data_IF_733543454008
#
_entry.id   IF_733543454008
#
_cell.length_a   1.000
_cell.length_b   1.000
_cell.length_c   1.000
_cell.angle_alpha   90.00
_cell.angle_beta   90.00
_cell.angle_gamma   90.00
#
_symmetry.space_group_name_H-M   'P 1'
#
loop_
_entity.id
_entity.type
_entity.pdbx_description
1 polymer ?
#
# COMPACT_ATOMS: atom_id res chain seq x y z
N UNK A 1 -3.90 23.84 -13.04
CA UNK A 1 -3.06 22.65 -12.12
C UNK A 1 -1.47 22.79 -12.58
N UNK A 2 -0.82 23.41 -11.50
CA UNK A 2 0.62 23.42 -11.52
C UNK A 2 1.19 22.00 -11.30
N UNK A 3 1.87 21.69 -12.77
CA UNK A 3 2.25 20.28 -12.53
C UNK A 3 3.51 19.69 -11.85
N UNK A 4 3.42 19.39 -10.99
CA UNK A 4 4.79 18.75 -9.95
C UNK A 4 5.78 19.13 -10.36
N UNK A 5 6.79 19.23 -9.96
CA UNK A 5 8.01 18.64 -10.59
C UNK A 5 8.79 17.61 -10.18
N UNK A 6 9.77 17.38 -10.84
CA UNK A 6 10.74 15.79 -10.34
C UNK A 6 10.92 16.51 -9.11
N UNK A 7 11.36 17.44 -9.12
CA UNK A 7 12.06 18.25 -7.54
C UNK A 7 11.01 17.90 -6.34
N UNK A 8 9.83 18.62 -6.70
CA UNK A 8 8.79 18.59 -5.71
C UNK A 8 8.43 17.21 -5.13
N UNK A 9 8.27 15.93 -6.11
CA UNK A 9 7.64 14.69 -5.83
C UNK A 9 9.08 14.12 -4.67
N UNK A 10 10.03 14.86 -5.18
CA UNK A 10 11.36 14.02 -4.93
C UNK A 10 10.99 13.79 -3.06
N UNK A 11 10.98 15.72 -3.13
CA UNK A 11 10.62 16.24 -1.64
C UNK A 11 9.90 15.55 -0.65
N UNK A 12 8.76 15.77 -1.74
CA UNK A 12 6.90 14.89 -0.88
C UNK A 12 7.55 13.85 -0.24
N UNK A 13 8.23 12.95 -1.32
CA UNK A 13 8.92 11.63 -0.76
C UNK A 13 9.74 11.28 0.03
N UNK A 14 10.66 12.30 0.45
CA UNK A 14 11.75 12.02 1.53
C UNK A 14 10.96 12.71 2.70
N UNK A 15 9.89 13.79 2.83
CA UNK A 15 8.73 14.06 4.03
C UNK A 15 8.94 13.32 4.12
N UNK A 16 7.71 12.24 3.47
CA UNK A 16 6.82 11.10 3.61
C UNK A 16 7.81 10.35 4.61
N UNK A 17 8.58 9.68 3.77
CA UNK A 17 10.02 8.88 4.42
C UNK A 17 10.28 8.91 5.88
N UNK A 18 10.73 10.42 6.17
CA UNK A 18 11.00 10.53 7.32
C UNK A 18 9.70 9.91 8.29
N UNK A 19 8.24 9.76 8.01
CA UNK A 19 7.44 9.70 9.42
C UNK A 19 7.06 8.49 8.89
N UNK A 20 7.66 7.41 8.19
CA UNK A 20 7.09 5.74 8.29
C UNK A 20 8.03 5.48 9.53
N UNK A 21 7.71 4.91 10.34
CA UNK A 21 8.31 3.62 11.18
C UNK A 21 9.06 2.82 10.35
N UNK A 22 9.62 1.52 10.72
CA UNK A 22 9.96 0.39 10.13
C UNK A 22 11.55 0.61 9.33
N UNK A 23 12.09 -0.44 8.83
CA UNK A 23 12.95 -0.51 7.90
C UNK A 23 12.53 -1.20 6.61
N UNK A 24 13.94 -0.17 5.99
CA UNK A 24 13.83 -0.40 4.10
C UNK A 24 12.87 0.01 3.16
N UNK A 25 12.41 1.02 3.21
CA UNK A 25 11.59 1.90 2.96
C UNK A 25 12.49 2.62 1.56
N UNK A 26 12.07 2.60 0.58
CA UNK A 26 12.52 3.16 -0.49
C UNK A 26 11.48 3.88 -1.24
N UNK A 27 12.22 4.88 -1.93
CA UNK A 27 11.29 6.17 -2.57
C UNK A 27 11.69 5.88 -4.11
N UNK A 28 10.11 6.31 -4.66
CA UNK A 28 10.02 5.95 -5.75
C UNK A 28 9.24 6.65 -6.47
N UNK A 29 10.16 7.82 -7.98
CA UNK A 29 9.34 8.76 -8.06
C UNK A 29 9.68 8.49 -9.68
N UNK A 30 8.23 8.47 -10.40
CA UNK A 30 8.39 8.46 -11.59
C UNK A 30 7.15 9.46 -12.76
N UNK A 31 7.10 9.62 -13.91
CA UNK A 31 6.68 10.50 -14.69
C UNK A 31 5.50 9.59 -15.14
N UNK A 32 3.95 10.09 -15.05
CA UNK A 32 2.99 9.17 -16.36
C UNK A 32 1.81 10.38 -15.62
N UNK A 33 1.71 11.30 -16.94
CA UNK A 33 0.44 12.68 -16.99
C UNK A 33 1.75 14.09 -15.73
N UNK A 34 2.16 13.60 -15.29
CA UNK A 34 2.83 14.41 -14.36
C UNK A 34 4.13 13.65 -13.23
N UNK A 35 4.42 14.33 -12.16
CA UNK A 35 5.27 13.72 -11.61
C UNK A 35 4.56 13.05 -10.03
N UNK A 36 4.77 11.73 -9.73
CA UNK A 36 4.20 10.91 -9.31
C UNK A 36 5.11 10.18 -8.23
N UNK A 37 5.01 10.17 -6.92
CA UNK A 37 5.71 9.46 -6.21
C UNK A 37 5.20 8.33 -5.22
N UNK A 38 5.79 7.29 -4.55
CA UNK A 38 5.41 5.81 -3.35
C UNK A 38 6.70 6.03 -2.65
N UNK A 39 6.28 5.28 -1.59
CA UNK A 39 7.36 4.66 -0.54
C UNK A 39 6.64 3.34 -0.60
N UNK A 40 8.59 2.29 -0.73
CA UNK A 40 7.79 1.11 -0.80
C UNK A 40 8.84 0.44 -0.59
N UNK A 41 8.78 -0.70 0.39
CA UNK A 41 9.16 -2.18 0.93
C UNK A 41 9.20 -3.33 0.03
N UNK A 42 9.38 -4.45 0.47
CA UNK A 42 9.49 -5.53 -0.73
C UNK A 42 8.33 -5.94 -0.99
N UNK A 43 7.30 -6.01 -0.19
CA UNK A 43 6.21 -6.56 -0.29
C UNK A 43 4.82 -5.09 0.06
N UNK A 44 5.35 -4.08 0.12
CA UNK A 44 4.21 -2.97 0.74
C UNK A 44 4.56 -1.47 -0.16
N UNK A 45 3.21 -0.95 -0.79
CA UNK A 45 3.86 0.18 -1.29
C UNK A 45 2.62 1.28 -0.84
N UNK A 46 3.17 2.15 -0.33
CA UNK A 46 2.75 3.52 -0.05
C UNK A 46 2.60 4.39 -0.89
N UNK A 47 1.54 4.99 -1.38
CA UNK A 47 0.77 6.24 -2.07
C UNK A 47 0.01 7.32 -1.58
N UNK A 48 0.18 8.30 -2.33
CA UNK A 48 -0.53 9.50 -1.69
C UNK A 48 -1.64 9.92 -2.91
N UNK A 49 -2.70 9.71 -2.15
CA UNK A 49 -4.04 10.20 -3.30
C UNK A 49 -4.05 11.39 -3.28
N UNK A 50 -3.26 12.31 -4.33
CA UNK A 50 -3.30 13.75 -4.24
C UNK A 50 -4.75 14.57 -4.24
N UNK A 51 -5.61 13.38 -4.68
CA UNK A 51 -6.86 14.13 -4.93
C UNK A 51 -7.86 14.14 -3.80
N UNK A 52 -7.99 13.71 -2.34
CA UNK A 52 -8.07 13.49 -1.01
C UNK A 52 -7.44 13.79 -0.01
N UNK A 53 -5.84 14.13 -0.27
CA UNK A 53 -4.69 14.37 0.41
C UNK A 53 -4.69 13.67 1.65
N UNK A 54 -5.11 11.78 1.31
CA UNK A 54 -4.89 10.95 2.12
C UNK A 54 -4.02 9.57 1.85
N UNK A 55 -2.87 8.86 2.68
CA UNK A 55 -2.48 8.29 2.10
C UNK A 55 -3.19 5.97 1.89
N UNK A 56 -3.20 5.76 1.22
CA UNK A 56 -3.69 3.98 0.51
C UNK A 56 -2.12 3.76 -0.07
N UNK A 57 -2.67 2.14 1.05
CA UNK A 57 -1.74 0.82 0.72
C UNK A 57 -2.26 -0.43 -0.32
N UNK A 58 -1.52 -0.63 -0.72
CA UNK A 58 -1.36 -1.81 -1.76
C UNK A 58 -0.28 -2.47 -0.91
N UNK A 59 -0.81 -3.91 -0.62
CA UNK A 59 0.03 -5.57 -0.77
C UNK A 59 0.21 -6.30 -1.60
N UNK A 60 1.61 -6.63 -1.79
CA UNK A 60 1.61 -7.54 -2.96
C UNK A 60 2.72 -8.55 -2.63
N UNK A 61 2.56 -10.07 -3.27
CA UNK A 61 3.83 -10.70 -2.95
C UNK A 61 4.82 -9.97 -4.22
N UNK A 62 4.53 -9.74 -4.92
CA UNK A 62 5.54 -9.28 -5.90
C UNK A 62 5.82 -7.45 -5.54
N UNK A 63 6.59 -6.63 -5.94
CA UNK A 63 7.38 -5.24 -5.30
C UNK A 63 5.99 -4.28 -5.56
N UNK A 64 4.93 -4.52 -5.78
CA UNK A 64 3.88 -4.06 -5.49
C UNK A 64 3.90 -2.51 -6.27
N UNK A 65 4.41 -2.83 -7.45
CA UNK A 65 4.36 -1.84 -8.59
C UNK A 65 2.37 -1.54 -8.77
N UNK A 66 2.41 0.04 -8.70
CA UNK A 66 1.24 0.49 -9.08
C UNK A 66 0.94 0.09 -10.82
N UNK A 67 -0.45 -0.96 -10.85
CA UNK A 67 -0.21 -1.67 -11.94
C UNK A 67 -0.40 -3.25 -12.10
N UNK A 68 0.42 -3.88 -10.62
CA UNK A 68 0.75 -4.95 -10.73
C UNK A 68 -0.66 -5.53 -10.42
N UNK A 69 -0.72 -6.83 -9.98
CA UNK A 69 -1.71 -7.38 -9.23
C UNK A 69 -1.91 -7.00 -7.75
N UNK A 70 -2.73 -5.80 -7.23
CA UNK A 70 -2.98 -5.08 -5.55
C UNK A 70 -3.77 -6.35 -5.31
N UNK A 71 -3.77 -7.55 -4.77
CA UNK A 71 -4.21 -8.53 -3.83
C UNK A 71 -5.42 -7.77 -3.15
N UNK A 72 -4.71 -6.84 -2.59
CA UNK A 72 -5.45 -5.75 -1.76
C UNK A 72 -5.42 -3.97 -1.56
N UNK A 73 -6.21 -3.66 -2.77
CA UNK A 73 -6.74 -2.21 -2.63
C UNK A 73 -8.32 -1.93 -2.37
N UNK A 74 -8.19 -1.06 -1.44
CA UNK A 74 -9.82 -0.85 -0.70
C UNK A 74 -9.77 0.85 -1.19
N UNK A 75 -10.52 1.64 -1.54
CA UNK A 75 -10.35 2.92 -1.53
C UNK A 75 -11.53 3.56 -0.01
N UNK A 76 -11.75 2.69 0.56
CA UNK A 76 -12.03 2.57 1.77
C UNK A 76 -11.42 3.04 3.05
N UNK A 77 -10.13 2.51 2.10
CA UNK A 77 -8.71 2.37 3.25
C UNK A 77 -8.09 3.61 3.41
N UNK A 78 -8.52 4.64 2.57
CA UNK A 78 -7.41 6.09 2.92
C UNK A 78 -7.46 6.13 4.83
N UNK A 79 -6.18 6.84 5.01
CA UNK A 79 -6.00 7.43 6.26
C UNK A 79 -5.33 8.33 6.31
N UNK A 80 -5.98 9.79 7.02
CA UNK A 80 -4.77 10.84 7.44
C UNK A 80 -3.21 10.50 7.73
N UNK A 81 -2.99 9.47 8.55
CA UNK A 81 -1.59 8.99 8.95
C UNK A 81 -1.37 7.91 8.04
N UNK A 82 0.24 8.22 7.73
CA UNK A 82 0.28 6.63 6.90
C UNK A 82 1.05 5.61 7.30
N UNK A 83 1.07 6.00 8.97
CA UNK A 83 1.63 4.17 9.64
C UNK A 83 0.51 3.97 10.00
N UNK A 84 -0.75 4.51 10.15
CA UNK A 84 -1.63 3.90 10.24
C UNK A 84 -2.39 3.23 9.08
N UNK A 85 -2.31 4.12 7.78
CA UNK A 85 -3.40 3.43 6.57
C UNK A 85 -2.36 1.88 6.54
N UNK A 86 -0.65 2.22 7.01
CA UNK A 86 -0.23 0.61 6.89
C UNK A 86 -0.47 -0.50 7.80
N UNK A 87 -1.00 -0.09 9.07
CA UNK A 87 -1.65 -0.68 10.00
C UNK A 87 -2.66 -1.58 9.73
N UNK A 88 -3.84 -0.38 9.28
CA UNK A 88 -5.07 -0.92 8.99
C UNK A 88 -4.60 -1.90 8.06
N UNK A 89 -3.94 -1.42 7.24
CA UNK A 89 -4.69 -2.41 5.69
C UNK A 89 -3.61 -3.97 6.25
N UNK A 90 -2.65 -4.14 6.89
CA UNK A 90 -2.00 -4.97 7.20
C UNK A 90 -3.45 -6.22 8.31
N UNK A 91 -4.09 -5.08 9.14
CA UNK A 91 -5.11 -6.05 9.57
C UNK A 91 -5.97 -6.50 8.78
N UNK A 92 -6.34 -6.11 7.80
CA UNK A 92 -7.42 -6.51 7.04
C UNK A 92 -6.89 -8.15 6.49
N UNK A 93 -5.55 -7.49 5.89
CA UNK A 93 -5.19 -9.01 5.43
C UNK A 93 -4.58 -10.48 5.99
N UNK A 94 -4.68 -9.74 7.25
CA UNK A 94 -4.76 -10.75 8.55
C UNK A 94 -5.90 -11.53 8.59
N UNK A 95 -7.13 -10.54 9.05
CA UNK A 95 -8.65 -10.89 8.95
C UNK A 95 -8.72 -12.12 7.82
N UNK A 96 -8.33 -11.33 6.46
CA UNK A 96 -8.80 -12.30 5.61
C UNK A 96 -8.15 -13.78 5.52
N UNK A 97 -6.78 -13.88 5.62
CA UNK A 97 -5.80 -14.86 5.61
C UNK A 97 -6.99 -15.92 6.84
N UNK A 98 -6.90 -15.42 8.14
CA UNK A 98 -7.42 -15.85 9.39
C UNK A 98 -8.94 -16.85 8.21
N UNK A 99 -9.25 -15.50 7.68
CA UNK A 99 -10.91 -16.55 7.56
C UNK A 99 -10.63 -17.88 5.84
N UNK A 100 -10.26 -17.33 4.94
CA UNK A 100 -9.40 -18.33 4.37
C UNK A 100 -8.94 -19.76 5.03
N UNK A 101 -8.22 -19.60 6.14
CA UNK A 101 -7.83 -21.15 6.95
C UNK A 101 -8.75 -21.72 7.30
N UNK A 102 -9.84 -20.91 8.36
CA UNK A 102 -11.38 -21.46 8.45
C UNK A 102 -12.05 -22.05 7.51
N UNK A 103 -11.84 -21.67 6.55
CA UNK A 103 -12.80 -21.92 4.75
C UNK A 103 -12.29 -23.29 4.51
N UNK A 104 -11.09 -23.53 4.15
CA UNK A 104 -9.72 -24.46 3.94
C UNK A 104 -10.21 -25.56 5.07
N UNK A 105 -9.93 -25.53 6.17
CA UNK A 105 -10.24 -26.20 7.61
C UNK A 105 -11.39 -27.02 7.29
N UNK A 106 -12.48 -25.96 7.28
CA UNK A 106 -13.81 -26.68 7.33
C UNK A 106 -14.14 -27.64 6.31
N UNK A 107 -13.63 -27.19 4.87
CA UNK A 107 -14.35 -28.04 3.55
C UNK A 107 -13.15 -28.79 3.45
N UNK A 108 -11.73 -29.20 4.20
CA UNK A 108 -10.77 -30.31 4.50
C UNK A 108 -11.80 -31.62 5.11
N UNK A 109 -12.59 -31.04 6.62
CA UNK A 109 -12.97 -31.80 7.27
C UNK A 109 -14.62 -32.34 6.60
N UNK A 110 -15.01 -31.20 5.81
CA UNK A 110 -16.19 -31.76 4.99
C UNK A 110 -15.38 -33.25 3.63
N UNK A 111 -14.62 -32.95 2.71
CA UNK A 111 -14.50 -34.06 2.38
C UNK A 111 -13.21 -35.04 2.36
N UNK A 112 -12.66 -35.12 3.71
CA UNK A 112 -12.13 -36.45 4.02
C UNK A 112 -12.89 -37.11 5.51
N UNK A 113 -14.16 -36.77 5.97
CA UNK A 113 -14.82 -37.04 6.65
C UNK A 113 -16.28 -37.93 6.22
#
# INVERSE_FOLDING_TARGET
MSISTRAEATKKAEALKSRLQGQGWKIRVWENIGWHYSIENTHCNLTVSEFIGKFGVSLSDERGYPGDPAFWHDSDDYRDDPNEAIRVKLQHCREFVDNMDVIVTEASRAFHG
#
